data_IF_904988395400
#
_entry.id   IF_904988395400
#
_cell.length_a   1.000
_cell.length_b   1.000
_cell.length_c   1.000
_cell.angle_alpha   90.00
_cell.angle_beta   90.00
_cell.angle_gamma   90.00
#
_symmetry.space_group_name_H-M   'P 1'
#
loop_
_entity.id
_entity.type
_entity.pdbx_description
1 polymer ?
#
# COMPACT_ATOMS: atom_id res chain seq x y z
N UNK A 1 13.63 -13.08 11.93
CA UNK A 1 12.73 -12.75 13.56
C UNK A 1 12.61 -11.04 13.03
N UNK A 2 11.31 -10.90 13.23
CA UNK A 2 10.72 -8.96 13.77
C UNK A 2 11.56 -8.65 14.46
N UNK A 3 11.68 -6.60 14.86
CA UNK A 3 12.39 -6.50 15.54
C UNK A 3 12.44 -6.52 17.44
N UNK A 4 13.08 -6.50 18.08
CA UNK A 4 12.93 -7.00 19.21
C UNK A 4 11.98 -8.02 19.47
N UNK A 5 11.52 -9.05 18.86
CA UNK A 5 10.64 -10.39 19.04
C UNK A 5 11.50 -11.67 19.15
N UNK A 6 11.59 -12.08 20.52
CA UNK A 6 12.35 -13.23 20.79
C UNK A 6 11.87 -14.73 20.09
N UNK A 7 13.08 -15.12 19.70
CA UNK A 7 13.15 -16.06 18.64
C UNK A 7 12.23 -17.49 18.80
N UNK A 8 11.55 -17.77 20.42
CA UNK A 8 10.29 -18.65 20.86
C UNK A 8 9.54 -18.05 20.21
N UNK A 9 8.87 -16.85 20.04
CA UNK A 9 7.55 -16.65 19.29
C UNK A 9 7.48 -17.43 17.68
N UNK A 10 8.36 -17.50 16.90
CA UNK A 10 8.49 -18.15 16.10
C UNK A 10 8.48 -19.59 15.65
N UNK A 11 8.78 -20.15 16.92
CA UNK A 11 8.47 -21.88 17.17
C UNK A 11 6.84 -22.35 16.52
N UNK A 12 6.03 -22.32 16.90
CA UNK A 12 4.56 -22.32 16.68
C UNK A 12 4.57 -22.08 14.93
N UNK A 13 5.34 -21.42 14.11
CA UNK A 13 5.68 -20.84 12.49
C UNK A 13 6.01 -21.62 12.07
N UNK A 14 7.68 -22.05 12.78
CA UNK A 14 8.63 -23.08 12.44
C UNK A 14 7.81 -24.18 12.42
N UNK A 15 7.30 -24.80 13.51
CA UNK A 15 6.40 -26.09 13.72
C UNK A 15 5.46 -26.22 12.14
N UNK A 16 4.72 -25.07 12.22
CA UNK A 16 3.22 -25.29 10.82
C UNK A 16 3.79 -25.50 9.60
N UNK A 17 5.10 -24.55 9.35
CA UNK A 17 6.14 -24.57 8.25
C UNK A 17 6.33 -26.33 7.95
N UNK A 18 7.27 -26.74 9.31
CA UNK A 18 7.61 -28.28 8.76
C UNK A 18 6.02 -28.76 8.34
N UNK A 19 5.30 -29.49 9.41
CA UNK A 19 3.82 -29.70 9.38
C UNK A 19 2.83 -29.69 7.72
N UNK A 20 2.89 -28.82 7.25
CA UNK A 20 2.63 -28.27 6.09
C UNK A 20 3.62 -29.25 5.17
N UNK A 21 4.72 -28.58 5.20
CA UNK A 21 5.76 -28.98 4.19
C UNK A 21 6.19 -30.83 4.54
N UNK A 22 5.35 -31.94 3.57
CA UNK A 22 5.82 -32.94 3.15
C UNK A 22 6.22 -33.10 1.66
N UNK A 23 7.15 -34.16 1.43
CA UNK A 23 7.64 -34.42 1.16
C UNK A 23 9.21 -34.42 0.55
N UNK A 24 9.53 -33.30 1.36
CA UNK A 24 10.83 -32.31 1.33
C UNK A 24 11.30 -32.96 2.59
N UNK A 25 12.09 -33.19 3.03
CA UNK A 25 13.40 -32.71 4.58
C UNK A 25 13.70 -31.37 4.57
N UNK A 26 12.87 -31.15 5.38
CA UNK A 26 12.92 -29.56 5.94
C UNK A 26 13.57 -29.19 7.33
N UNK A 27 14.38 -28.89 7.64
CA UNK A 27 15.13 -27.94 8.73
C UNK A 27 14.62 -26.31 9.07
N UNK A 28 13.74 -26.04 9.82
CA UNK A 28 13.79 -24.60 9.94
C UNK A 28 15.01 -24.25 11.01
N UNK A 29 15.13 -23.34 10.76
CA UNK A 29 16.01 -22.25 11.86
C UNK A 29 15.98 -21.34 12.20
N UNK A 30 16.30 -20.90 13.56
CA UNK A 30 15.89 -19.17 13.81
C UNK A 30 16.72 -18.83 14.64
N UNK A 31 17.37 -17.79 13.98
CA UNK A 31 18.76 -17.23 14.43
C UNK A 31 18.11 -16.23 15.54
N UNK A 32 18.94 -16.24 16.38
CA UNK A 32 18.88 -15.20 18.02
C UNK A 32 19.68 -13.89 16.87
N UNK A 33 18.84 -12.92 16.17
CA UNK A 33 19.05 -11.73 15.55
C UNK A 33 18.67 -10.29 16.78
N UNK A 34 19.55 -9.73 17.29
CA UNK A 34 20.13 -8.36 17.74
C UNK A 34 19.37 -7.45 16.93
N UNK A 35 19.03 -6.64 17.20
CA UNK A 35 18.45 -5.26 15.60
C UNK A 35 19.67 -4.68 16.16
N UNK A 36 21.14 -4.45 16.69
CA UNK A 36 22.42 -3.89 16.38
C UNK A 36 22.90 -4.39 14.79
N UNK A 37 22.58 -6.28 15.00
CA UNK A 37 22.46 -6.39 13.70
C UNK A 37 21.86 -6.85 12.47
N UNK A 38 20.64 -6.49 12.80
CA UNK A 38 19.91 -6.08 11.76
C UNK A 38 20.32 -4.49 11.07
N UNK A 39 21.05 -4.77 10.41
CA UNK A 39 21.69 -3.61 9.88
C UNK A 39 20.89 -3.08 8.38
N UNK A 40 19.87 -2.26 8.84
CA UNK A 40 18.91 -1.93 7.19
C UNK A 40 19.81 -1.48 6.16
N UNK A 41 21.24 -1.25 6.20
CA UNK A 41 21.85 -0.83 5.08
C UNK A 41 22.83 -2.23 5.06
N UNK A 42 22.88 -2.86 3.98
CA UNK A 42 23.29 -3.88 3.66
C UNK A 42 23.97 -4.08 2.57
N UNK A 43 24.67 -3.06 2.24
CA UNK A 43 25.39 -3.40 0.55
C UNK A 43 26.64 -4.22 0.08
N UNK A 44 26.79 -4.61 1.31
CA UNK A 44 28.12 -5.67 0.71
C UNK A 44 27.91 -6.57 1.74
N UNK A 45 28.54 -7.91 0.93
CA UNK A 45 29.30 -9.44 2.03
C UNK A 45 29.71 -8.48 3.09
N UNK A 46 30.64 -8.37 3.29
CA UNK A 46 31.67 -7.60 3.98
C UNK A 46 30.62 -6.65 5.76
N UNK A 47 29.80 -6.07 5.23
CA UNK A 47 28.64 -5.16 5.80
C UNK A 47 28.10 -5.90 6.52
N UNK A 48 27.41 -7.01 5.89
CA UNK A 48 26.61 -8.17 6.20
C UNK A 48 27.09 -9.26 6.71
N UNK A 49 28.68 -9.46 7.07
CA UNK A 49 29.21 -10.83 7.50
C UNK A 49 28.62 -11.25 9.03
N UNK A 50 28.83 -10.33 9.83
CA UNK A 50 27.82 -10.57 11.41
C UNK A 50 26.11 -11.33 10.80
N UNK A 51 25.89 -10.50 10.19
CA UNK A 51 24.11 -11.27 10.32
C UNK A 51 24.36 -12.56 9.77
N UNK A 52 25.51 -12.90 8.21
CA UNK A 52 25.56 -13.72 7.60
C UNK A 52 26.17 -15.31 8.62
N UNK A 53 27.10 -14.66 9.47
CA UNK A 53 28.05 -15.74 10.24
C UNK A 53 26.74 -16.16 11.27
N UNK A 54 26.01 -15.71 11.72
CA UNK A 54 24.93 -15.69 12.87
C UNK A 54 23.65 -16.68 12.18
N UNK A 55 23.46 -16.63 11.06
CA UNK A 55 22.33 -17.21 9.92
C UNK A 55 23.30 -18.72 10.23
N UNK A 56 24.84 -19.21 9.61
CA UNK A 56 25.95 -19.68 9.39
C UNK A 56 25.73 -20.99 10.76
N UNK A 57 26.00 -19.89 11.77
CA UNK A 57 25.95 -20.27 13.02
C UNK A 57 24.81 -21.10 13.96
N UNK A 58 23.33 -20.32 13.51
CA UNK A 58 22.47 -21.93 13.41
C UNK A 58 22.40 -22.73 12.60
N UNK A 59 22.39 -22.44 11.32
CA UNK A 59 22.49 -23.56 10.54
C UNK A 59 23.50 -25.01 10.63
N UNK A 60 24.82 -24.54 10.88
CA UNK A 60 25.50 -25.62 11.61
C UNK A 60 25.35 -26.44 13.22
N UNK A 61 24.15 -25.71 13.68
CA UNK A 61 23.62 -26.65 14.98
C UNK A 61 22.81 -27.66 14.57
N UNK A 62 22.02 -27.08 13.30
CA UNK A 62 21.18 -28.37 12.67
C UNK A 62 21.60 -29.50 12.32
N UNK A 63 20.77 -30.60 12.21
CA UNK A 63 21.56 -31.95 11.31
C UNK A 63 21.13 -31.49 9.79
N UNK A 64 20.93 -30.47 9.34
CA UNK A 64 21.29 -30.21 7.64
C UNK A 64 22.91 -30.63 7.38
N UNK A 65 22.41 -30.90 6.20
CA UNK A 65 23.36 -31.10 5.02
C UNK A 65 23.66 -30.86 3.77
N UNK A 66 22.52 -29.91 3.17
CA UNK A 66 23.32 -29.62 1.86
C UNK A 66 24.47 -28.56 1.80
N UNK A 67 24.49 -28.89 0.30
CA UNK A 67 26.07 -28.25 0.09
C UNK A 67 26.04 -27.00 -0.87
N UNK A 68 24.65 -26.90 -1.26
CA UNK A 68 24.45 -25.57 -2.11
C UNK A 68 23.60 -24.81 -1.77
N UNK A 69 23.96 -24.24 -1.72
CA UNK A 69 22.56 -22.82 -0.74
C UNK A 69 21.84 -22.71 -1.75
N UNK A 70 22.34 -22.03 -3.18
CA UNK A 70 21.43 -21.98 -4.20
C UNK A 70 20.32 -22.58 -4.40
N UNK A 71 20.32 -24.13 -4.19
CA UNK A 71 19.80 -25.28 -4.22
C UNK A 71 18.58 -25.49 -2.78
N UNK A 72 19.53 -24.86 -2.14
CA UNK A 72 19.42 -26.03 -1.10
C UNK A 72 18.77 -25.24 0.61
N UNK A 73 19.06 -24.06 0.61
CA UNK A 73 18.86 -22.49 1.53
C UNK A 73 17.48 -21.62 0.84
N UNK A 74 16.74 -21.45 1.77
CA UNK A 74 16.07 -20.48 2.11
C UNK A 74 15.47 -19.59 2.73
N UNK A 75 15.55 -18.26 2.65
CA UNK A 75 15.76 -17.44 3.62
C UNK A 75 14.75 -16.69 3.84
N UNK A 76 13.91 -16.20 5.20
CA UNK A 76 12.84 -15.76 5.45
C UNK A 76 13.08 -14.79 6.44
N UNK A 77 12.04 -13.29 6.90
CA UNK A 77 12.19 -12.59 7.37
C UNK A 77 10.60 -12.75 7.80
N UNK A 78 10.29 -11.67 9.07
CA UNK A 78 9.47 -10.84 9.94
C UNK A 78 9.19 -9.76 9.76
N UNK A 79 8.42 -8.87 9.29
CA UNK A 79 8.44 -7.47 9.71
C UNK A 79 9.63 -7.15 9.36
N UNK A 80 10.59 -6.23 9.96
CA UNK A 80 11.91 -5.66 10.12
C UNK A 80 12.76 -6.74 9.81
N UNK A 81 12.20 -8.18 9.96
CA UNK A 81 13.16 -8.99 10.01
C UNK A 81 13.27 -9.37 8.53
N UNK A 82 12.20 -9.11 7.56
CA UNK A 82 12.15 -9.26 6.12
C UNK A 82 13.35 -8.53 5.16
N UNK A 83 13.18 -7.24 5.94
CA UNK A 83 14.52 -6.44 5.40
C UNK A 83 15.92 -6.81 5.46
N UNK A 84 16.05 -6.98 6.57
CA UNK A 84 17.40 -7.77 7.40
C UNK A 84 17.05 -9.12 6.39
N UNK A 85 16.73 -9.51 5.60
CA UNK A 85 16.87 -10.53 4.98
C UNK A 85 16.89 -10.38 3.62
N UNK A 86 16.15 -9.51 2.97
CA UNK A 86 16.21 -9.02 1.67
C UNK A 86 17.83 -8.58 1.63
N UNK A 87 18.06 -7.61 2.31
CA UNK A 87 19.88 -7.34 2.87
C UNK A 87 20.67 -7.98 2.27
N UNK A 88 20.44 -8.98 3.54
CA UNK A 88 21.56 -10.48 3.42
C UNK A 88 21.80 -10.91 2.40
N UNK A 89 20.46 -11.28 1.29
CA UNK A 89 20.28 -12.06 -0.04
C UNK A 89 20.66 -10.89 -0.92
N UNK A 90 20.55 -9.51 -0.96
CA UNK A 90 20.86 -9.19 -1.80
C UNK A 90 22.65 -9.19 -1.49
N UNK A 91 22.97 -8.29 -0.28
CA UNK A 91 24.44 -8.75 0.30
C UNK A 91 25.27 -9.84 -0.18
N UNK A 92 24.93 -10.70 -0.49
CA UNK A 92 25.54 -12.24 -1.30
C UNK A 92 24.83 -12.77 -2.23
N UNK A 93 25.07 -11.44 -3.33
CA UNK A 93 24.38 -11.74 -4.73
C UNK A 93 23.58 -12.49 -4.83
N UNK A 94 22.22 -12.43 -4.10
CA UNK A 94 21.17 -13.82 -4.20
C UNK A 94 21.53 -15.04 -4.07
N UNK A 95 22.75 -15.56 -3.75
CA UNK A 95 23.20 -16.85 -3.02
C UNK A 95 22.65 -18.00 -2.26
N UNK A 96 20.93 -17.55 -2.87
CA UNK A 96 19.82 -18.71 -2.02
C UNK A 96 18.96 -19.01 -2.90
N UNK A 97 18.59 -20.13 -2.43
CA UNK A 97 17.03 -20.90 -3.45
C UNK A 97 16.01 -20.13 -3.63
N UNK A 98 15.96 -19.22 -2.50
CA UNK A 98 14.65 -18.29 -2.49
C UNK A 98 14.67 -17.38 -1.20
N UNK A 99 13.87 -16.58 -1.43
CA UNK A 99 13.47 -15.57 -0.16
C UNK A 99 12.38 -15.51 0.39
N UNK A 100 11.64 -15.32 1.46
CA UNK A 100 10.16 -15.31 2.24
C UNK A 100 10.26 -13.51 2.55
N UNK A 101 8.97 -13.13 2.50
CA UNK A 101 8.86 -12.13 3.25
C UNK A 101 7.67 -12.27 3.78
N UNK A 102 7.59 -12.01 5.53
CA UNK A 102 6.67 -12.47 6.43
C UNK A 102 5.94 -11.54 6.90
N UNK A 103 4.64 -10.76 6.52
CA UNK A 103 4.65 -9.35 7.64
C UNK A 103 5.27 -8.22 7.40
N UNK A 104 5.80 -8.02 6.04
CA UNK A 104 7.39 -6.88 5.32
C UNK A 104 7.34 -6.87 4.08
N UNK A 105 8.61 -6.47 3.49
CA UNK A 105 8.72 -6.09 2.12
C UNK A 105 10.28 -6.43 1.69
N UNK A 106 10.28 -6.55 0.25
CA UNK A 106 11.62 -6.09 -0.30
C UNK A 106 11.72 -4.52 -1.31
N UNK A 107 12.75 -4.42 -1.65
CA UNK A 107 12.88 -2.74 -2.03
C UNK A 107 11.84 -2.94 -3.13
N UNK A 108 11.62 -1.28 -2.95
CA UNK A 108 10.41 -1.17 -4.34
C UNK A 108 11.27 -0.87 -5.48
N UNK A 109 12.27 -1.00 -5.43
CA UNK A 109 12.82 -0.62 -7.10
C UNK A 109 14.21 -1.41 -7.00
N UNK A 110 14.43 -1.32 -8.54
CA UNK A 110 15.98 -2.17 -8.84
C UNK A 110 15.99 -3.78 -8.82
N UNK A 111 17.26 -3.91 -8.42
CA UNK A 111 17.20 -5.74 -8.26
C UNK A 111 16.84 -6.32 -7.53
N UNK A 112 16.57 -5.81 -6.55
CA UNK A 112 15.59 -6.23 -4.81
C UNK A 112 14.08 -6.30 -5.04
N UNK A 113 13.77 -5.81 -6.01
CA UNK A 113 12.29 -5.42 -6.29
C UNK A 113 11.66 -6.64 -6.43
N UNK A 114 10.78 -6.55 -6.10
CA UNK A 114 9.53 -7.93 -6.63
C UNK A 114 10.06 -8.41 -8.02
N UNK A 115 9.43 -7.63 -9.39
CA UNK A 115 9.89 -7.47 -10.69
C UNK A 115 10.94 -8.24 -11.18
N UNK A 116 12.04 -7.77 -10.62
CA UNK A 116 13.40 -7.69 -11.03
C UNK A 116 14.08 -8.97 -9.96
N UNK A 117 13.38 -9.33 -9.09
CA UNK A 117 14.03 -10.33 -8.13
C UNK A 117 14.83 -11.45 -9.05
N UNK A 118 16.08 -11.61 -9.15
CA UNK A 118 16.93 -12.94 -9.20
C UNK A 118 16.86 -14.22 -8.98
N UNK A 119 16.04 -14.35 -7.54
CA UNK A 119 15.69 -15.59 -7.65
C UNK A 119 14.40 -15.88 -6.72
N UNK A 120 13.85 -16.82 -6.76
CA UNK A 120 12.45 -17.24 -6.14
C UNK A 120 12.10 -16.04 -5.02
N UNK A 121 10.77 -15.09 -5.22
CA UNK A 121 10.61 -14.56 -3.82
C UNK A 121 9.08 -14.38 -3.39
N UNK A 122 8.61 -14.88 -1.61
CA UNK A 122 7.55 -14.68 -1.67
C UNK A 122 7.15 -13.82 -0.39
N UNK A 123 6.14 -12.80 -0.76
CA UNK A 123 5.31 -12.21 0.20
C UNK A 123 4.18 -12.87 0.42
N UNK A 124 3.96 -13.07 1.89
CA UNK A 124 3.07 -13.13 3.25
C UNK A 124 2.42 -12.07 3.69
N UNK A 125 1.21 -11.60 3.96
CA UNK A 125 0.94 -10.30 5.07
C UNK A 125 -1.01 -10.81 5.09
N UNK A 126 -1.08 -10.28 6.67
CA UNK A 126 -2.09 -10.13 6.97
C UNK A 126 -2.98 -9.64 6.40
N UNK A 127 -4.54 -9.74 5.87
CA UNK A 127 -5.43 -9.00 5.70
C UNK A 127 -5.80 -7.24 6.73
N UNK A 128 -5.68 -8.14 8.00
CA UNK A 128 -5.36 -7.09 8.90
C UNK A 128 -4.11 -6.49 9.47
N UNK A 129 -2.92 -6.49 8.45
CA UNK A 129 -1.80 -6.18 8.92
C UNK A 129 -1.71 -4.41 8.96
N UNK A 130 -1.80 -3.83 10.20
CA UNK A 130 -2.09 -2.57 10.06
C UNK A 130 -0.94 -1.49 10.39
N UNK A 131 0.62 -2.72 10.23
CA UNK A 131 1.96 -2.56 10.17
C UNK A 131 2.46 -1.73 8.80
N UNK A 132 3.74 -1.91 8.65
CA UNK A 132 4.23 -1.55 8.06
C UNK A 132 4.56 -2.33 6.34
N UNK A 133 3.27 -3.71 6.45
CA UNK A 133 3.30 -4.84 5.08
C UNK A 133 1.23 -5.04 4.77
N UNK A 134 1.05 -3.21 5.36
CA UNK A 134 -0.41 -3.46 4.99
C UNK A 134 -1.12 -3.20 3.82
N UNK A 135 -2.71 -4.10 3.65
CA UNK A 135 -2.79 -4.25 2.09
C UNK A 135 -2.22 -3.01 1.14
N UNK A 136 -2.35 -1.54 1.67
CA UNK A 136 -2.56 -1.03 0.87
C UNK A 136 -0.47 -0.66 0.06
N UNK A 137 0.46 -1.46 1.33
CA UNK A 137 1.77 -1.40 0.47
C UNK A 137 1.66 -2.31 -0.26
N UNK A 138 0.99 -3.75 0.05
CA UNK A 138 1.25 -4.74 -0.50
C UNK A 138 0.40 -4.82 -2.28
N UNK A 139 -0.08 -4.27 -2.30
CA UNK A 139 -0.45 -3.35 -3.39
C UNK A 139 0.32 -3.03 -4.56
N UNK A 140 1.81 -2.45 -3.96
CA UNK A 140 2.50 -2.11 -4.66
C UNK A 140 3.48 -3.19 -5.49
N UNK A 141 3.64 -4.27 -4.04
CA UNK A 141 4.42 -5.37 -4.95
C UNK A 141 3.86 -6.78 -5.96
N UNK A 142 2.22 -6.17 -4.87
CA UNK A 142 1.39 -7.19 -6.19
C UNK A 142 1.52 -6.43 -7.19
N UNK A 143 1.31 -5.58 -8.07
CA UNK A 143 1.67 -4.62 -9.21
C UNK A 143 2.39 -5.37 -9.57
N UNK A 144 3.83 -5.28 -9.34
CA UNK A 144 5.20 -5.88 -9.68
C UNK A 144 4.85 -7.46 -9.84
N UNK A 145 4.51 -8.09 -9.08
CA UNK A 145 3.59 -9.47 -9.58
C UNK A 145 3.30 -9.51 -10.77
N UNK A 146 2.18 -8.95 -10.74
CA UNK A 146 1.80 -8.96 -12.20
C UNK A 146 1.97 -8.30 -13.00
N UNK A 147 2.87 -7.63 -13.16
CA UNK A 147 3.71 -7.13 -14.22
C UNK A 147 4.85 -7.76 -15.11
N UNK A 148 5.48 -8.75 -14.02
CA UNK A 148 6.68 -9.89 -14.10
C UNK A 148 5.06 -11.21 -14.67
N UNK A 149 4.40 -11.26 -14.32
CA UNK A 149 3.38 -12.55 -15.21
C UNK A 149 2.59 -11.88 -16.14
N UNK A 150 2.78 -10.77 -16.34
CA UNK A 150 2.34 -9.90 -18.10
C UNK A 150 3.74 -10.53 -18.99
N UNK A 151 4.73 -10.12 -18.77
CA UNK A 151 6.35 -10.82 -19.55
C UNK A 151 6.02 -11.81 -19.16
N UNK A 152 6.14 -12.97 -18.05
CA UNK A 152 6.88 -14.12 -18.34
C UNK A 152 5.53 -15.40 -18.36
N UNK A 153 4.08 -15.01 -18.07
CA UNK A 153 3.12 -15.47 -17.57
C UNK A 153 2.75 -15.98 -16.38
N UNK A 154 1.36 -16.26 -15.43
CA UNK A 154 0.85 -16.34 -14.56
C UNK A 154 1.09 -17.10 -13.42
N UNK A 155 1.48 -18.92 -14.18
CA UNK A 155 1.91 -19.75 -13.31
C UNK A 155 3.52 -19.17 -13.15
N UNK A 156 4.91 -18.77 -13.85
CA UNK A 156 5.72 -18.14 -13.29
C UNK A 156 5.56 -17.14 -12.56
N UNK A 157 4.89 -16.36 -12.65
CA UNK A 157 4.65 -15.41 -11.31
C UNK A 157 4.28 -16.31 -9.85
N UNK A 158 3.34 -16.96 -10.23
CA UNK A 158 2.94 -17.48 -8.69
C UNK A 158 4.32 -18.44 -8.15
N UNK A 159 4.81 -19.10 -9.33
CA UNK A 159 6.43 -19.80 -8.56
C UNK A 159 7.55 -18.76 -8.12
N UNK A 160 7.38 -17.61 -9.15
CA UNK A 160 8.76 -16.99 -8.45
C UNK A 160 8.34 -16.18 -8.03
N UNK A 161 7.46 -15.03 -8.23
CA UNK A 161 7.06 -13.55 -7.55
C UNK A 161 5.22 -13.46 -6.99
N UNK A 162 5.45 -14.74 -5.97
CA UNK A 162 4.32 -14.69 -5.23
C UNK A 162 3.80 -13.76 -3.85
N UNK A 163 2.63 -12.77 -4.30
CA UNK A 163 2.36 -11.68 -3.35
C UNK A 163 1.13 -12.38 -2.91
N UNK A 164 0.57 -12.43 -1.29
CA UNK A 164 -0.16 -12.94 -0.88
C UNK A 164 -0.68 -12.14 -0.08
N UNK A 165 -1.50 -11.24 0.05
CA UNK A 165 -2.41 -11.24 1.61
C UNK A 165 -3.13 -12.32 1.87
N UNK A 166 -3.44 -12.69 3.27
CA UNK A 166 -3.87 -13.78 4.39
C UNK A 166 -5.33 -13.64 5.07
N UNK A 167 -6.17 -14.03 4.93
CA UNK A 167 -7.84 -13.43 4.82
C UNK A 167 -7.93 -13.72 6.44
N UNK A 168 -8.36 -12.29 7.09
CA UNK A 168 -8.71 -12.21 8.45
C UNK A 168 -7.21 -12.43 9.92
N UNK A 169 -6.15 -12.19 9.00
CA UNK A 169 -5.22 -12.83 9.65
C UNK A 169 -4.08 -11.17 9.90
N UNK A 170 -3.78 -11.06 11.23
CA UNK A 170 -2.95 -9.75 11.80
C UNK A 170 -1.27 -10.10 11.01
N UNK A 171 -0.85 -8.71 11.78
CA UNK A 171 0.94 -8.82 11.49
C UNK A 171 1.30 -9.82 12.64
N UNK A 172 1.12 -9.97 13.68
CA UNK A 172 0.73 -10.45 14.85
C UNK A 172 1.05 -12.00 14.86
N UNK A 173 0.07 -12.57 13.96
CA UNK A 173 0.00 -13.98 13.11
C UNK A 173 1.22 -14.92 13.26
N UNK A 174 2.20 -14.00 12.47
CA UNK A 174 3.52 -14.29 12.63
C UNK A 174 4.22 -14.82 13.78
N UNK A 175 3.73 -14.29 14.70
CA UNK A 175 4.80 -14.47 15.63
C UNK A 175 3.79 -15.05 17.39
N UNK A 176 3.30 -16.28 17.32
CA UNK A 176 1.99 -16.03 18.02
C UNK A 176 2.34 -16.49 19.98
N UNK A 177 1.65 -15.17 20.05
CA UNK A 177 1.86 -14.99 21.12
C UNK A 177 2.93 -13.66 21.76
N UNK A 178 3.24 -12.98 20.56
CA UNK A 178 3.86 -11.69 20.67
C UNK A 178 2.72 -10.55 20.13
N UNK A 179 2.50 -10.08 20.62
CA UNK A 179 1.26 -9.20 19.55
C UNK A 179 2.54 -7.76 19.66
N UNK A 180 3.00 -7.76 18.19
CA UNK A 180 3.96 -6.51 17.85
C UNK A 180 3.15 -5.68 17.54
N UNK A 181 3.14 -4.71 18.61
CA UNK A 181 2.70 -3.31 19.42
C UNK A 181 1.27 -3.33 19.52
N UNK A 182 0.76 -2.90 19.95
CA UNK A 182 -0.42 -3.25 21.05
C UNK A 182 -1.43 -2.32 19.88
N UNK A 183 -0.59 -1.04 19.51
CA UNK A 183 -1.31 -0.09 18.94
C UNK A 183 -1.56 0.50 17.59
N UNK A 184 -0.35 -0.69 16.70
CA UNK A 184 -0.22 -0.79 15.24
C UNK A 184 -1.11 -1.21 14.68
N UNK A 185 -1.42 -2.75 15.23
CA UNK A 185 -1.88 -3.45 14.18
C UNK A 185 -3.51 -3.75 14.48
N UNK A 186 -4.22 -4.10 13.54
CA UNK A 186 -6.05 -4.73 13.96
C UNK A 186 -5.90 -6.07 14.44
N UNK A 187 -6.91 -6.23 15.09
CA UNK A 187 -7.08 -7.78 15.68
C UNK A 187 -7.04 -8.98 14.80
N UNK A 188 -6.48 -9.64 14.94
CA UNK A 188 -6.97 -11.18 13.74
C UNK A 188 -8.51 -11.61 13.86
N UNK A 189 -8.77 -12.01 12.96
CA UNK A 189 -10.45 -12.07 13.16
C UNK A 189 -10.51 -14.05 12.82
N UNK A 190 -9.38 -14.30 12.65
CA UNK A 190 -8.81 -15.86 12.56
C UNK A 190 -8.20 -16.70 14.36
N UNK A 191 -8.40 -17.35 14.06
CA UNK A 191 -7.62 -18.50 15.62
C UNK A 191 -6.50 -18.69 15.34
N UNK A 192 -5.30 -18.55 16.34
CA UNK A 192 -4.01 -18.98 15.83
C UNK A 192 -3.87 -20.21 15.44
N UNK A 193 -4.66 -21.19 15.48
CA UNK A 193 -4.22 -22.26 14.87
C UNK A 193 -5.17 -22.25 13.37
N UNK A 194 -5.51 -21.34 12.79
CA UNK A 194 -6.17 -21.23 11.30
C UNK A 194 -4.84 -20.12 10.59
N UNK A 195 -4.31 -19.47 11.52
CA UNK A 195 -3.49 -18.46 11.54
C UNK A 195 -2.15 -19.31 10.98
N UNK A 196 -1.50 -20.31 11.69
CA UNK A 196 -0.14 -21.06 11.76
C UNK A 196 -0.96 -22.15 10.46
N UNK A 197 -1.65 -23.03 10.35
CA UNK A 197 -2.24 -23.38 9.10
C UNK A 197 -2.16 -22.84 7.81
N UNK A 198 -2.71 -21.38 7.88
CA UNK A 198 -2.28 -21.22 6.43
C UNK A 198 -1.05 -20.16 5.80
N UNK A 199 -0.19 -19.96 6.97
CA UNK A 199 1.10 -19.88 6.87
C UNK A 199 1.71 -20.61 6.52
N UNK A 200 1.58 -21.57 7.23
CA UNK A 200 2.37 -22.82 6.69
C UNK A 200 2.11 -23.56 5.36
N UNK A 201 0.85 -23.96 5.04
CA UNK A 201 0.11 -24.18 3.81
C UNK A 201 1.15 -23.12 2.50
N UNK A 202 0.66 -21.74 2.34
CA UNK A 202 1.75 -20.76 1.97
C UNK A 202 2.99 -21.23 1.38
N UNK A 203 3.84 -21.78 2.52
CA UNK A 203 5.34 -21.37 2.99
C UNK A 203 5.54 -22.90 1.96
N UNK A 204 4.97 -23.88 2.57
CA UNK A 204 4.86 -25.36 1.67
C UNK A 204 4.93 -25.44 0.45
N UNK A 205 3.87 -24.64 -0.11
CA UNK A 205 3.29 -24.91 -1.22
C UNK A 205 4.62 -23.94 -2.55
N UNK A 206 5.35 -22.54 -1.60
CA UNK A 206 6.29 -21.94 -2.22
C UNK A 206 7.53 -22.87 -2.10
N UNK A 207 7.79 -23.84 -0.95
CA UNK A 207 9.07 -24.83 -1.36
C UNK A 207 8.62 -25.76 -2.20
N UNK A 208 7.89 -26.24 -2.39
CA UNK A 208 7.09 -27.12 -4.07
C UNK A 208 7.38 -27.03 -4.86
N UNK A 209 7.08 -25.72 -5.06
CA UNK A 209 7.76 -25.02 -6.78
C UNK A 209 8.89 -25.07 -6.37
N UNK A 210 9.40 -24.35 -5.77
CA UNK A 210 10.92 -23.94 -5.80
C UNK A 210 11.89 -25.05 -5.23
N UNK A 211 11.65 -26.57 -5.04
CA UNK A 211 12.20 -27.53 -4.98
C UNK A 211 11.88 -28.82 -5.85
N UNK A 212 12.87 -29.61 -6.19
CA UNK A 212 12.91 -30.98 -6.68
C UNK A 212 11.40 -31.98 -6.05
N UNK A 213 10.40 -31.46 -6.18
CA UNK A 213 9.59 -32.74 -6.10
C UNK A 213 8.73 -33.34 -7.20
N UNK A 214 7.25 -34.38 -6.73
CA UNK A 214 7.00 -34.60 -7.89
C UNK A 214 5.92 -33.76 -8.44
N UNK A 215 5.17 -34.22 -9.81
CA UNK A 215 4.38 -33.72 -10.15
C UNK A 215 2.61 -33.46 -9.31
N UNK A 216 2.74 -34.32 -8.81
CA UNK A 216 1.35 -34.16 -7.37
C UNK A 216 1.43 -33.25 -6.59
N UNK A 217 2.55 -32.98 -5.93
CA UNK A 217 3.31 -32.23 -4.87
C UNK A 217 3.02 -30.51 -5.36
N UNK A 218 3.73 -30.35 -6.74
CA UNK A 218 4.11 -29.04 -8.08
C UNK A 218 2.58 -28.88 -7.76
N UNK A 219 1.70 -29.45 -8.17
CA UNK A 219 0.24 -29.43 -9.21
C UNK A 219 -0.82 -28.75 -8.05
N UNK A 220 -0.60 -29.65 -6.62
CA UNK A 220 -1.60 -29.23 -5.43
C UNK A 220 -0.68 -27.80 -4.97
N UNK A 221 0.49 -27.50 -5.08
CA UNK A 221 1.15 -26.33 -4.56
C UNK A 221 0.75 -25.32 -5.14
N UNK A 222 0.05 -25.63 -6.86
CA UNK A 222 0.22 -24.69 -7.59
C UNK A 222 -1.55 -24.19 -6.98
N UNK A 223 -2.12 -24.99 -6.97
CA UNK A 223 -3.13 -24.95 -6.42
C UNK A 223 -3.83 -24.04 -5.56
N UNK A 224 -3.11 -24.25 -4.17
CA UNK A 224 -2.67 -23.33 -3.13
C UNK A 224 -2.29 -21.93 -3.75
N UNK A 225 -1.21 -21.85 -4.29
CA UNK A 225 -0.71 -20.42 -4.51
C UNK A 225 -2.20 -19.73 -5.47
N UNK A 226 -2.56 -20.27 -6.24
CA UNK A 226 -3.57 -19.89 -6.95
C UNK A 226 -5.05 -19.54 -6.18
N UNK A 227 -5.39 -20.47 -5.02
CA UNK A 227 -6.54 -19.66 -4.49
C UNK A 227 -5.97 -18.49 -3.13
N UNK A 228 -4.70 -18.60 -2.92
CA UNK A 228 -4.39 -17.25 -2.15
C UNK A 228 -3.93 -16.48 -3.31
N UNK A 229 -3.56 -16.52 -4.33
CA UNK A 229 -3.78 -15.30 -5.21
C UNK A 229 -5.50 -14.52 -5.91
N UNK A 230 -6.25 -15.49 -5.39
CA UNK A 230 -7.93 -14.82 -5.26
C UNK A 230 -8.19 -14.05 -4.82
N UNK A 231 -7.81 -14.85 -3.81
CA UNK A 231 -8.00 -13.72 -2.49
C UNK A 231 -7.60 -12.18 -2.75
N UNK A 232 -5.98 -12.42 -2.56
CA UNK A 232 -5.05 -11.62 -3.09
C UNK A 232 -5.57 -10.66 -4.02
N UNK A 233 -6.16 -10.77 -4.77
CA UNK A 233 -6.52 -10.36 -6.13
C UNK A 233 -7.94 -9.24 -5.87
N UNK A 234 -8.80 -9.94 -5.58
CA UNK A 234 -9.96 -9.68 -5.04
C UNK A 234 -10.15 -8.58 -4.33
N UNK A 235 -9.18 -8.12 -2.81
CA UNK A 235 -8.60 -7.58 -1.86
C UNK A 235 -7.83 -6.29 -2.36
N UNK A 236 -6.60 -6.81 -3.31
CA UNK A 236 -5.93 -5.42 -4.03
C UNK A 236 -6.14 -5.10 -5.14
N UNK A 237 -7.06 -5.28 -6.31
CA UNK A 237 -7.15 -4.98 -7.60
C UNK A 237 -8.36 -3.91 -7.32
N UNK A 238 -9.12 -3.25 -6.12
CA UNK A 238 -9.66 -2.08 -6.18
C UNK A 238 -8.60 -1.24 -5.35
N UNK A 239 -7.73 -1.68 -4.79
CA UNK A 239 -6.68 -0.70 -3.73
C UNK A 239 -5.28 -0.60 -5.53
N UNK A 240 -5.24 -0.97 -6.75
CA UNK A 240 -4.70 -1.02 -7.52
C UNK A 240 -5.40 0.55 -8.28
N UNK A 241 -7.23 0.11 -8.58
CA UNK A 241 -7.70 1.22 -9.02
C UNK A 241 -7.73 2.18 -8.48
N UNK A 242 -8.00 2.70 -7.52
CA UNK A 242 -8.07 4.25 -6.73
C UNK A 242 -6.21 4.83 -6.23
N UNK A 243 -4.96 4.09 -6.65
CA UNK A 243 -3.93 4.72 -7.20
C UNK A 243 -3.57 5.10 -8.58
N UNK A 244 -4.25 4.20 -9.24
CA UNK A 244 -4.22 4.90 -10.63
C UNK A 244 -4.90 5.93 -10.72
N UNK A 245 -5.86 6.08 -10.14
CA UNK A 245 -6.70 7.60 -10.13
C UNK A 245 -6.34 8.97 -10.00
N UNK A 246 -5.30 8.63 -8.68
CA UNK A 246 -4.07 9.46 -8.30
C UNK A 246 -2.98 10.02 -9.27
N UNK A 247 -3.33 9.45 -10.55
CA UNK A 247 -2.45 9.84 -11.99
C UNK A 247 -2.99 10.64 -12.39
N UNK A 248 -4.37 11.16 -12.39
CA UNK A 248 -5.21 12.18 -13.15
C UNK A 248 -6.84 12.13 -12.78
N UNK A 249 -7.47 10.64 -13.46
CA UNK A 249 -8.36 10.74 -13.51
C UNK A 249 -9.10 11.36 -11.97
N UNK A 250 -8.71 11.37 -10.84
CA UNK A 250 -9.03 11.92 -10.27
C UNK A 250 -9.93 13.55 -9.94
N UNK A 251 -8.39 14.48 -10.52
CA UNK A 251 -8.49 15.54 -11.10
C UNK A 251 -9.98 16.03 -11.76
N UNK A 252 -9.91 14.76 -13.06
CA UNK A 252 -10.57 14.41 -14.12
C UNK A 252 -12.55 14.51 -13.69
N UNK A 253 -12.78 13.91 -12.88
CA UNK A 253 -13.74 13.80 -11.70
C UNK A 253 -14.19 15.05 -11.06
N UNK A 254 -12.86 15.66 -9.95
CA UNK A 254 -13.06 16.50 -9.22
C UNK A 254 -13.47 18.03 -10.45
N UNK A 255 -13.10 18.32 -11.27
CA UNK A 255 -13.27 19.36 -12.34
C UNK A 255 -14.66 18.86 -13.03
N UNK A 256 -15.49 17.58 -12.97
CA UNK A 256 -16.57 17.60 -13.29
C UNK A 256 -17.96 17.64 -12.41
N UNK A 257 -17.52 17.57 -11.07
CA UNK A 257 -18.10 18.01 -9.83
C UNK A 257 -18.03 19.84 -9.44
N UNK A 258 -16.81 19.99 -9.93
CA UNK A 258 -16.91 21.16 -9.28
C UNK A 258 -17.58 22.52 -10.15
N UNK A 259 -17.20 21.96 -11.87
CA UNK A 259 -18.24 22.54 -12.96
C UNK A 259 -19.73 22.29 -12.58
N UNK A 260 -20.57 21.66 -12.12
CA UNK A 260 -21.62 21.52 -10.93
C UNK A 260 -22.43 21.80 -12.17
N UNK A 261 -22.28 21.29 -13.32
CA UNK A 261 -23.33 21.31 -14.51
C UNK A 261 -24.15 20.22 -14.57
N UNK A 262 -25.69 20.46 -15.21
CA UNK A 262 -26.56 19.21 -14.74
C UNK A 262 -26.33 18.44 -15.90
N UNK A 263 -27.31 17.03 -15.51
CA UNK A 263 -26.79 15.91 -16.46
C UNK A 263 -27.11 16.12 -18.10
N UNK A 264 -28.01 17.14 -18.25
CA UNK A 264 -28.39 17.73 -19.47
C UNK A 264 -26.80 18.65 -20.45
N UNK A 265 -26.18 19.16 -19.68
CA UNK A 265 -25.39 19.69 -19.72
C UNK A 265 -23.91 19.11 -19.64
N UNK A 266 -24.11 18.27 -19.00
CA UNK A 266 -22.87 17.68 -18.79
C UNK A 266 -21.97 16.58 -19.90
N UNK A 267 -22.35 16.41 -20.85
CA UNK A 267 -21.57 16.63 -22.33
C UNK A 267 -20.80 17.40 -22.88
N UNK A 268 -21.04 18.73 -22.26
CA UNK A 268 -20.32 20.00 -23.16
C UNK A 268 -18.88 20.59 -22.42
N UNK A 269 -19.16 19.90 -21.37
CA UNK A 269 -17.47 19.68 -20.95
C UNK A 269 -16.77 18.28 -21.13
N UNK A 270 -15.29 19.09 -21.90
CA UNK A 270 -14.35 17.89 -21.92
C UNK A 270 -13.23 18.39 -21.06
N UNK A 271 -12.51 17.21 -20.49
CA UNK A 271 -11.58 17.75 -19.34
C UNK A 271 -10.44 16.92 -20.13
N UNK A 272 -9.40 17.31 -19.86
CA UNK A 272 -8.09 16.86 -20.03
C UNK A 272 -7.40 16.97 -18.71
N UNK A 273 -6.61 16.01 -18.20
CA UNK A 273 -5.88 16.17 -17.43
C UNK A 273 -4.39 16.15 -17.61
N UNK A 274 -3.69 17.00 -17.65
CA UNK A 274 -2.12 17.16 -17.21
C UNK A 274 -1.21 16.63 -15.66
N UNK A 275 -0.99 15.27 -15.75
CA UNK A 275 -0.68 14.93 -14.57
C UNK A 275 1.15 15.49 -14.12
N UNK A 276 1.02 15.97 -13.55
CA UNK A 276 2.68 16.47 -13.21
C UNK A 276 3.13 16.66 -12.14
N UNK A 277 4.88 16.73 -12.37
CA UNK A 277 5.98 16.67 -10.87
C UNK A 277 5.08 18.05 -10.06
N UNK A 278 5.72 17.85 -8.80
CA UNK A 278 4.97 18.67 -7.66
C UNK A 278 5.62 20.64 -8.43
N UNK A 279 6.90 20.31 -8.87
CA UNK A 279 7.78 21.39 -9.39
C UNK A 279 7.08 21.86 -10.64
N UNK A 280 6.47 20.73 -11.41
CA UNK A 280 6.54 21.74 -12.89
C UNK A 280 4.52 21.96 -12.68
N UNK A 281 3.85 21.84 -11.65
CA UNK A 281 2.53 21.88 -10.96
C UNK A 281 2.69 23.86 -10.72
N UNK A 282 3.89 23.82 -9.77
CA UNK A 282 3.97 25.37 -9.66
C UNK A 282 3.80 26.35 -11.09
N UNK A 283 4.35 25.94 -11.41
CA UNK A 283 4.54 26.52 -13.37
C UNK A 283 3.63 26.16 -14.25
N UNK A 284 3.13 25.32 -14.38
CA UNK A 284 1.61 24.45 -15.12
C UNK A 284 0.59 25.21 -14.96
N UNK A 285 -0.28 25.72 -15.62
CA UNK A 285 -1.61 26.21 -15.01
C UNK A 285 -2.88 25.45 -16.11
N UNK A 286 -3.72 25.52 -15.41
CA UNK A 286 -4.87 25.36 -16.17
C UNK A 286 -4.89 26.16 -16.96
N UNK A 287 -6.16 25.57 -18.38
CA UNK A 287 -6.13 26.56 -19.10
C UNK A 287 -7.87 26.11 -20.02
N UNK A 288 -8.76 27.01 -21.25
CA UNK A 288 -9.43 26.65 -21.59
C UNK A 288 -10.04 27.17 -22.95
N UNK A 289 -11.29 26.41 -23.90
CA UNK A 289 -11.33 26.54 -25.18
C UNK A 289 -12.31 26.43 -25.06
N UNK A 290 -13.33 27.32 -25.58
CA UNK A 290 -14.44 26.98 -25.92
C UNK A 290 -14.40 26.58 -27.62
N UNK A 291 -14.95 25.23 -27.99
CA UNK A 291 -15.29 25.11 -29.57
C UNK A 291 -16.98 24.32 -29.50
N UNK A 292 -16.45 23.67 -31.04
CA UNK A 292 -18.06 23.40 -31.48
C UNK A 292 -19.28 22.63 -30.90
N UNK A 293 -17.97 21.88 -29.89
CA UNK A 293 -18.87 20.60 -28.96
C UNK A 293 -18.76 20.92 -27.71
N UNK A 294 -18.61 22.25 -27.07
CA UNK A 294 -18.59 22.84 -25.90
C UNK A 294 -17.53 23.26 -25.24
N UNK A 295 -17.13 23.11 -23.99
CA UNK A 295 -15.73 23.45 -23.58
C UNK A 295 -14.72 22.48 -22.93
N UNK A 296 -13.89 22.91 -23.73
CA UNK A 296 -12.72 22.04 -23.10
C UNK A 296 -12.08 22.34 -21.89
N UNK A 297 -11.67 21.93 -21.24
CA UNK A 297 -10.67 22.00 -20.15
C UNK A 297 -9.26 21.47 -19.88
N UNK A 298 -8.04 21.91 -19.85
CA UNK A 298 -6.82 21.16 -19.38
C UNK A 298 -7.07 21.53 -18.12
N UNK A 299 -6.76 20.94 -17.22
CA UNK A 299 -6.74 20.44 -15.52
C UNK A 299 -4.86 19.64 -15.22
N UNK A 300 -4.62 20.69 -14.60
CA UNK A 300 -3.16 20.26 -13.90
C UNK A 300 -3.12 19.50 -12.92
N UNK A 301 -2.72 18.48 -12.72
CA UNK A 301 -2.43 17.48 -11.24
C UNK A 301 -1.43 17.05 -10.90
N UNK A 302 -1.34 16.85 -9.32
CA UNK A 302 0.09 16.75 -8.92
C UNK A 302 -0.37 15.86 -7.62
N UNK A 303 -0.03 14.55 -7.33
CA UNK A 303 -0.11 13.89 -5.71
C UNK A 303 0.93 14.57 -5.30
N UNK A 304 0.57 14.37 -4.05
CA UNK A 304 1.49 14.80 -3.09
C UNK A 304 1.83 13.80 -2.08
N UNK A 305 2.72 13.06 -2.30
CA UNK A 305 3.07 11.42 -0.95
C UNK A 305 3.27 12.34 0.35
N UNK A 306 2.59 10.96 1.18
CA UNK A 306 2.19 10.96 2.90
C UNK A 306 3.95 11.81 3.12
N UNK A 307 4.43 12.61 3.84
CA UNK A 307 5.68 13.10 4.21
C UNK A 307 5.45 13.04 5.66
N UNK A 308 4.99 12.05 6.42
CA UNK A 308 4.56 12.35 7.89
C UNK A 308 5.36 11.18 8.31
N UNK A 309 6.14 11.43 9.80
CA UNK A 309 6.15 10.86 10.78
C UNK A 309 5.46 10.23 11.46
N UNK A 310 4.66 8.35 11.31
CA UNK A 310 3.45 8.14 12.43
C UNK A 310 2.86 7.08 11.45
N UNK A 311 1.55 7.28 11.69
CA UNK A 311 0.78 5.96 10.54
C UNK A 311 0.82 6.38 9.64
N UNK A 312 0.93 7.34 8.97
CA UNK A 312 1.39 7.76 7.55
C UNK A 312 2.58 7.91 6.79
N UNK A 313 3.68 7.53 7.55
CA UNK A 313 5.02 7.37 7.06
C UNK A 313 5.06 6.28 6.01
N UNK A 314 3.92 5.47 5.90
CA UNK A 314 4.32 3.53 5.12
C UNK A 314 2.99 3.72 4.34
N UNK A 315 2.20 4.42 3.66
CA UNK A 315 1.65 4.23 2.68
C UNK A 315 2.22 4.65 1.46
N UNK A 316 1.08 4.16 0.27
CA UNK A 316 1.56 3.86 -1.02
C UNK A 316 1.05 5.11 -1.80
N UNK A 317 -0.49 5.41 -1.23
CA UNK A 317 -1.66 6.27 -1.36
C UNK A 317 -1.00 7.74 -0.71
N UNK A 318 -1.50 8.64 -2.16
CA UNK A 318 -0.86 10.05 -1.79
C UNK A 318 -1.28 10.62 -0.64
N UNK A 319 -1.28 11.49 0.08
CA UNK A 319 -1.62 12.24 0.94
C UNK A 319 -2.91 13.22 0.89
N UNK A 320 -2.87 14.03 -0.46
CA UNK A 320 -3.56 14.82 -1.40
C UNK A 320 -3.03 14.42 -2.81
N UNK A 321 -4.01 14.62 -3.94
CA UNK A 321 -3.92 15.40 -5.11
C UNK A 321 -4.34 16.31 -5.21
N UNK A 322 -3.29 17.22 -5.66
CA UNK A 322 -3.47 19.07 -5.96
C UNK A 322 -4.24 18.72 -7.38
N UNK A 323 -5.52 19.61 -7.38
CA UNK A 323 -6.00 19.83 -8.88
C UNK A 323 -6.11 21.56 -9.20
N UNK A 324 -5.75 21.82 -10.06
CA UNK A 324 -5.92 23.35 -10.71
C UNK A 324 -6.79 23.53 -11.88
N UNK A 325 -8.22 23.83 -11.36
CA UNK A 325 -9.30 23.79 -11.94
C UNK A 325 -10.02 24.81 -12.43
N UNK A 326 -10.89 24.93 -13.70
CA UNK A 326 -11.51 25.69 -13.75
C UNK A 326 -12.80 26.05 -12.92
N UNK A 327 -13.31 27.05 -12.80
CA UNK A 327 -14.77 26.92 -11.78
C UNK A 327 -15.52 26.94 -12.03
N UNK A 328 -16.80 26.79 -11.25
CA UNK A 328 -18.01 26.71 -12.47
C UNK A 328 -18.78 27.84 -12.58
N UNK A 329 -18.60 29.39 -12.18
CA UNK A 329 -18.78 30.39 -12.74
C UNK A 329 -18.34 30.82 -14.02
N UNK A 330 -16.82 30.14 -14.32
CA UNK A 330 -16.14 30.05 -15.79
C UNK A 330 -16.47 29.37 -16.49
N UNK A 331 -16.90 28.15 -16.36
CA UNK A 331 -17.72 27.41 -16.82
C UNK A 331 -18.99 27.36 -17.33
N UNK A 332 -19.94 28.39 -16.31
CA UNK A 332 -21.40 28.37 -16.41
C UNK A 332 -21.04 29.74 -17.88
N UNK A 333 -20.26 30.70 -17.62
CA UNK A 333 -20.05 31.97 -18.60
C UNK A 333 -19.68 31.35 -19.91
N UNK A 334 -18.65 30.50 -19.94
CA UNK A 334 -18.50 29.82 -21.77
C UNK A 334 -19.64 28.91 -21.96
N UNK A 335 -20.00 28.13 -21.31
CA UNK A 335 -21.44 27.44 -22.01
C UNK A 335 -22.18 27.97 -22.01
N UNK A 336 -22.69 29.41 -21.37
CA UNK A 336 -24.02 30.03 -20.86
C UNK A 336 -24.95 29.38 -20.69
N UNK A 337 -24.87 28.41 -19.38
CA UNK A 337 -25.13 27.69 -18.94
C UNK A 337 -25.71 27.77 -17.70
N UNK A 338 -26.86 27.12 -16.45
CA UNK A 338 -26.69 27.27 -15.41
C UNK A 338 -25.78 26.51 -14.91
N UNK A 339 -24.55 26.54 -13.61
CA UNK A 339 -24.18 25.58 -12.61
C UNK A 339 -24.12 25.57 -11.78
N UNK A 340 -24.20 24.43 -10.41
CA UNK A 340 -24.47 24.27 -9.38
C UNK A 340 -23.46 25.03 -8.99
N UNK A 341 -23.42 26.42 -8.26
CA UNK A 341 -22.17 27.01 -7.45
C UNK A 341 -21.53 26.68 -6.03
N UNK A 342 -22.61 25.70 -5.43
CA UNK A 342 -22.40 25.31 -4.35
C UNK A 342 -21.40 24.11 -4.27
N UNK A 343 -20.49 23.70 -5.10
CA UNK A 343 -19.66 23.08 -5.30
C UNK A 343 -18.45 23.25 -4.97
N UNK A 344 -18.06 22.67 -3.92
CA UNK A 344 -17.31 22.74 -2.76
C UNK A 344 -15.87 21.31 -3.03
N UNK A 345 -14.42 22.01 -2.44
CA UNK A 345 -13.54 20.73 -2.05
C UNK A 345 -14.14 19.55 -1.51
N UNK A 346 -14.57 20.19 -0.17
CA UNK A 346 -15.57 18.73 0.78
C UNK A 346 -16.23 18.31 0.16
N UNK A 347 -17.36 18.82 -0.85
CA UNK A 347 -17.98 17.68 -1.83
C UNK A 347 -17.20 16.49 -2.27
N UNK A 348 -16.35 16.86 -2.91
CA UNK A 348 -15.19 16.33 -4.00
C UNK A 348 -14.45 15.20 -3.02
N UNK A 349 -14.17 15.85 -1.67
CA UNK A 349 -13.47 14.60 -0.71
C UNK A 349 -14.81 13.81 -0.22
N UNK A 350 -15.59 13.68 -0.11
CA UNK A 350 -16.74 13.02 0.12
C UNK A 350 -17.35 12.09 -1.34
N UNK A 351 -16.75 12.30 -2.30
CA UNK A 351 -16.99 11.76 -3.32
C UNK A 351 -16.02 10.62 -3.55
N UNK A 352 -14.42 10.71 -2.97
CA UNK A 352 -13.15 10.38 -2.55
C UNK A 352 -13.83 9.11 -1.72
N UNK A 353 -13.95 9.59 -0.50
CA UNK A 353 -15.05 8.11 0.72
C UNK A 353 -15.42 7.35 -0.56
N UNK A 354 -16.55 8.18 -1.23
CA UNK A 354 -17.88 7.07 -1.45
C UNK A 354 -17.19 6.03 -2.53
N UNK A 355 -16.10 6.50 -3.75
CA UNK A 355 -15.33 6.10 -4.62
C UNK A 355 -15.11 4.28 -4.03
N UNK A 356 -13.82 5.06 -2.79
CA UNK A 356 -13.03 4.10 -2.13
C UNK A 356 -13.75 2.80 -1.73
N UNK A 357 -15.17 3.25 -0.94
CA UNK A 357 -16.14 2.14 -0.54
C UNK A 357 -16.91 1.35 -1.38
N UNK A 358 -17.20 1.91 -2.24
CA UNK A 358 -18.23 1.65 -3.41
C UNK A 358 -17.31 0.72 -3.90
N UNK A 359 -15.71 0.56 -4.27
CA UNK A 359 -14.65 -0.02 -4.86
C UNK A 359 -14.49 -1.77 -4.11
N UNK A 360 -14.45 -1.48 -2.29
CA UNK A 360 -13.68 -2.37 -1.27
C UNK A 360 -14.84 -3.32 -1.43
N UNK A 361 -14.39 -4.48 -1.34
CA UNK A 361 -15.10 -5.82 -0.72
C UNK A 361 -15.89 -5.74 0.48
N UNK A 362 -16.93 -6.24 0.30
CA UNK A 362 -17.80 -6.43 1.04
C UNK A 362 -17.93 -6.69 2.24
N UNK A 363 -16.43 -7.61 2.93
CA UNK A 363 -16.28 -7.62 3.86
C UNK A 363 -15.36 -6.69 4.49
N UNK A 364 -14.42 -5.92 3.90
CA UNK A 364 -13.79 -4.84 3.86
C UNK A 364 -14.90 -3.89 4.41
N UNK A 365 -15.96 -3.88 3.37
CA UNK A 365 -17.17 -2.71 3.62
C UNK A 365 -17.65 -3.14 5.35
N UNK A 366 -18.06 -3.88 5.21
CA UNK A 366 -18.94 -4.42 6.56
C UNK A 366 -18.08 -4.49 7.82
N UNK A 367 -16.68 -4.62 7.97
CA UNK A 367 -15.69 -4.43 8.69
C UNK A 367 -15.68 -2.81 8.99
N UNK A 368 -15.36 -2.25 8.15
CA UNK A 368 -15.22 -0.74 7.87
C UNK A 368 -16.96 0.42 8.85
N UNK A 369 -18.11 0.20 8.66
CA UNK A 369 -19.40 0.24 8.62
C UNK A 369 -19.57 -0.52 10.38
N UNK A 370 -18.99 -1.13 10.74
CA UNK A 370 -18.99 -1.98 12.30
C UNK A 370 -17.99 -1.29 13.05
N UNK A 371 -16.83 -1.04 12.63
CA UNK A 371 -15.50 -1.01 13.82
C UNK A 371 -14.86 0.15 13.48
N UNK A 372 -14.88 0.72 12.19
CA UNK A 372 -13.90 2.16 12.42
C UNK A 372 -14.51 3.26 12.34
N UNK A 373 -13.81 4.04 12.86
CA UNK A 373 -13.91 5.85 13.05
C UNK A 373 -14.31 6.08 11.56
N UNK A 374 -15.07 7.14 11.90
CA UNK A 374 -15.77 7.68 10.76
C UNK A 374 -14.88 8.35 10.04
N UNK A 375 -15.54 9.42 9.07
CA UNK A 375 -14.89 10.72 8.39
C UNK A 375 -16.04 12.12 9.07
N UNK A 376 -14.98 13.23 9.19
CA UNK A 376 -15.55 14.44 9.66
C UNK A 376 -15.08 14.97 8.48
N UNK A 377 -15.90 15.63 7.18
CA UNK A 377 -15.57 16.18 6.52
C UNK A 377 -16.00 17.93 6.90
N UNK A 378 -14.85 18.63 6.89
CA UNK A 378 -15.22 19.87 7.31
C UNK A 378 -15.27 20.79 6.02
N UNK A 379 -15.21 21.88 6.54
CA UNK A 379 -15.58 23.50 5.52
C UNK A 379 -14.07 23.68 5.00
N UNK A 380 -13.91 24.31 3.57
CA UNK A 380 -12.66 24.45 2.98
C UNK A 380 -12.03 25.68 3.84
N UNK A 381 -10.67 25.23 4.22
CA UNK A 381 -9.97 26.43 4.03
C UNK A 381 -9.28 27.18 3.30
N UNK A 382 -9.17 28.62 3.38
CA UNK A 382 -8.87 29.24 2.21
C UNK A 382 -7.49 30.09 2.16
N UNK A 383 -6.84 30.23 0.98
CA UNK A 383 -5.62 30.55 1.37
C UNK A 383 -5.94 32.47 1.38
N UNK A 384 -5.09 33.03 2.62
CA UNK A 384 -5.27 34.32 1.96
C UNK A 384 -5.04 35.22 1.52
N UNK A 385 -5.83 36.12 0.99
CA UNK A 385 -6.07 36.58 0.00
C UNK A 385 -5.86 36.42 -1.45
N UNK A 386 -6.57 34.90 -1.57
CA UNK A 386 -6.03 33.89 -2.77
C UNK A 386 -4.87 34.07 -3.89
N UNK A 387 -3.87 34.09 -2.92
CA UNK A 387 -2.57 33.96 -3.43
C UNK A 387 -1.94 32.90 -3.88
N UNK A 388 -1.31 32.60 -5.17
CA UNK A 388 -1.14 31.26 -5.76
C UNK A 388 0.31 30.64 -5.31
N UNK A 389 1.22 31.06 -4.67
CA UNK A 389 2.19 31.18 -3.87
C UNK A 389 2.14 30.13 -2.58
N UNK A 390 0.78 31.17 -1.70
CA UNK A 390 0.45 30.20 -0.59
C UNK A 390 -0.59 28.87 -0.68
N UNK A 391 -1.14 28.83 -1.33
CA UNK A 391 -1.71 27.68 -2.13
C UNK A 391 -0.53 26.44 -2.44
N UNK A 392 -0.08 26.41 -3.38
CA UNK A 392 1.47 25.87 -3.92
C UNK A 392 2.22 25.47 -2.48
N UNK A 393 2.47 26.47 -1.60
CA UNK A 393 3.35 26.10 -0.09
C UNK A 393 2.42 25.22 0.85
N UNK A 394 1.04 25.51 0.82
CA UNK A 394 -0.17 24.72 1.42
C UNK A 394 -0.48 23.46 1.24
N UNK A 395 -1.08 22.74 2.43
CA UNK A 395 -1.45 21.50 2.07
C UNK A 395 -2.79 20.98 2.94
N UNK A 396 -3.53 19.62 2.18
CA UNK A 396 -5.07 19.50 2.84
C UNK A 396 -4.19 18.86 4.74
N UNK A 397 -5.57 18.99 5.05
CA UNK A 397 -5.31 18.61 7.08
C UNK A 397 -6.15 17.61 7.02
N UNK A 398 -5.06 16.50 7.68
CA UNK A 398 -5.90 15.51 7.64
C UNK A 398 -5.70 15.31 9.52
N UNK A 399 -6.49 15.44 10.14
CA UNK A 399 -6.71 15.47 11.51
C UNK A 399 -7.18 14.12 12.10
N UNK A 400 -6.86 13.02 12.85
CA UNK A 400 -7.40 12.00 13.54
C UNK A 400 -8.29 12.00 14.91
N UNK A 401 -9.06 12.07 15.26
CA UNK A 401 -9.57 12.24 16.38
C UNK A 401 -10.00 10.84 16.94
N UNK A 402 -10.70 11.05 18.25
CA UNK A 402 -11.59 9.74 18.46
C UNK A 402 -12.63 9.19 17.97
N UNK A 403 -13.65 9.77 17.14
CA UNK A 403 -14.49 9.32 16.60
C UNK A 403 -14.29 9.60 14.97
N UNK A 404 -13.32 10.21 14.42
CA UNK A 404 -13.40 10.22 12.68
C UNK A 404 -12.09 10.53 12.42
N UNK A 405 -11.54 10.87 11.39
CA UNK A 405 -10.47 11.42 10.62
C UNK A 405 -11.31 12.45 9.84
N UNK A 406 -10.88 14.13 10.64
CA UNK A 406 -11.26 15.17 10.04
C UNK A 406 -10.55 15.66 8.86
N UNK A 407 -11.12 15.75 7.81
CA UNK A 407 -10.48 16.20 6.37
C UNK A 407 -11.17 17.77 6.21
N UNK A 408 -9.81 18.66 5.74
CA UNK A 408 -10.51 19.90 5.51
C UNK A 408 -9.25 20.30 4.21
N UNK A 409 -9.88 20.43 3.14
CA UNK A 409 -8.69 21.42 1.82
C UNK A 409 -8.84 22.57 1.69
N UNK A 410 -7.25 23.01 1.36
CA UNK A 410 -6.76 23.84 1.38
C UNK A 410 -7.34 24.39 0.13
N UNK A 411 -8.96 25.62 -0.79
CA UNK A 411 -9.08 25.84 -1.34
C UNK A 411 -8.64 26.96 -2.03
N UNK A 412 -8.29 27.56 -3.51
CA UNK A 412 -8.27 28.76 -4.00
C UNK A 412 -8.74 28.75 -4.87
N UNK A 413 -10.31 29.89 -4.53
CA UNK A 413 -11.29 30.13 -5.63
C UNK A 413 -11.16 31.55 -6.37
N UNK A 414 -11.31 32.02 -7.42
CA UNK A 414 -11.01 33.58 -7.82
C UNK A 414 -12.37 33.86 -8.69
N UNK A 415 -12.63 34.88 -8.29
CA UNK A 415 -13.69 35.82 -9.21
C UNK A 415 -13.22 35.68 -10.72
N UNK A 416 -14.41 35.83 -11.57
CA UNK A 416 -14.26 36.51 -12.76
C UNK A 416 -13.50 37.91 -13.18
N UNK A 417 -13.76 38.83 -12.34
CA UNK A 417 -12.93 39.87 -12.38
C UNK A 417 -11.77 39.94 -11.62
N UNK A 418 -10.94 38.84 -11.38
CA UNK A 418 -9.83 38.57 -10.62
C UNK A 418 -8.74 39.16 -11.52
N UNK A 419 -7.69 39.83 -11.19
CA UNK A 419 -6.85 40.58 -12.37
C UNK A 419 -5.59 39.19 -12.99
N UNK A 420 -5.41 38.37 -12.31
CA UNK A 420 -4.32 37.59 -12.53
C UNK A 420 -5.31 36.24 -13.07
N UNK A 421 -6.17 35.31 -11.87
CA UNK A 421 -6.51 33.66 -12.30
C UNK A 421 -8.04 34.17 -12.45
N UNK A 422 -8.70 33.97 -12.88
CA UNK A 422 -10.08 34.68 -13.72
C UNK A 422 -10.75 33.61 -13.62
N UNK A 423 -11.71 33.00 -12.48
CA UNK A 423 -12.69 32.31 -12.40
C UNK A 423 -12.04 30.75 -12.25
N UNK A 424 -11.34 30.76 -11.40
CA UNK A 424 -10.07 29.46 -11.01
C UNK A 424 -10.78 28.86 -9.96
N UNK A 425 -10.44 27.61 -9.45
CA UNK A 425 -11.15 26.94 -8.94
C UNK A 425 -9.93 25.78 -8.29
N UNK A 426 -8.85 26.31 -7.31
CA UNK A 426 -8.25 25.27 -6.97
C UNK A 426 -8.52 24.25 -5.66
N UNK A 427 -8.26 22.84 -5.68
CA UNK A 427 -8.30 22.40 -4.60
C UNK A 427 -6.88 21.04 -4.37
N UNK A 428 -6.62 20.68 -2.63
CA UNK A 428 -5.77 20.40 -2.60
C UNK A 428 -6.99 18.98 -1.74
N UNK A 429 -6.93 17.76 -2.73
CA UNK A 429 -8.29 17.10 -2.27
C UNK A 429 -7.82 15.66 -1.54
N UNK A 430 -8.94 15.27 -0.80
CA UNK A 430 -8.43 13.86 -0.53
C UNK A 430 -7.78 12.84 -1.26
N UNK A 431 -6.98 11.99 -1.23
CA UNK A 431 -6.81 10.20 -2.43
C UNK A 431 -7.96 9.55 -2.22
N UNK A 432 -8.55 9.45 -3.30
CA UNK A 432 -9.46 8.25 -3.19
C UNK A 432 -8.96 7.10 -2.08
N UNK A 433 -7.27 6.60 -3.35
CA UNK A 433 -6.34 5.54 -2.14
C UNK A 433 -6.36 5.58 -0.74
N UNK A 434 -6.15 6.80 -0.30
CA UNK A 434 -6.02 7.27 1.10
C UNK A 434 -7.34 6.88 2.32
N UNK A 435 -8.57 7.46 1.69
CA UNK A 435 -9.97 7.21 1.86
C UNK A 435 -9.84 5.83 1.90
N UNK A 436 -9.28 4.66 0.95
CA UNK A 436 -9.32 3.14 0.89
C UNK A 436 -8.45 2.77 1.96
N UNK A 437 -7.49 2.95 2.40
CA UNK A 437 -6.20 2.57 3.46
C UNK A 437 -6.91 3.29 4.64
N UNK A 438 -7.56 4.43 5.13
CA UNK A 438 -8.38 4.92 6.27
C UNK A 438 -9.73 3.64 6.51
N UNK A 439 -9.75 3.45 5.26
CA UNK A 439 -11.72 2.27 5.82
C UNK A 439 -11.49 1.22 6.38
N UNK A 440 -9.67 0.62 4.80
CA UNK A 440 -9.49 -0.68 5.42
C UNK A 440 -8.44 -1.04 6.47
N UNK A 441 -7.87 -0.15 6.75
CA UNK A 441 -6.58 -0.26 8.19
C UNK A 441 -6.49 1.02 9.08
N UNK A 442 -6.40 1.85 9.24
CA UNK A 442 -5.98 3.36 10.24
C UNK A 442 -7.34 3.51 10.57
N UNK A 443 -8.47 3.45 10.23
CA UNK A 443 -9.32 3.82 10.18
C UNK A 443 -10.07 2.52 12.22
N UNK A 444 -9.83 1.64 11.39
CA UNK A 444 -10.03 0.39 12.74
C UNK A 444 -8.60 0.35 13.66
N UNK A 445 -7.58 0.43 13.92
CA UNK A 445 -6.75 0.80 14.86
C UNK A 445 -7.24 1.60 15.99
N UNK A 446 -6.52 1.04 17.31
CA UNK A 446 -7.11 1.75 18.27
C UNK A 446 -6.76 3.02 18.22
N UNK A 447 -7.29 4.20 19.27
CA UNK A 447 -7.20 5.77 18.96
C UNK A 447 -6.94 6.15 20.68
N UNK A 448 -5.55 7.21 20.86
CA UNK A 448 -4.97 7.24 20.08
C UNK A 448 -3.50 6.68 19.75
N UNK A 449 -3.05 6.87 18.17
CA UNK A 449 -2.08 5.63 17.70
C UNK A 449 -1.29 5.71 18.14
N UNK A 450 -0.77 7.18 19.24
CA UNK A 450 0.49 7.58 19.45
C UNK A 450 0.58 7.71 21.06
N UNK A 451 -0.55 7.72 22.28
CA UNK A 451 -0.25 8.02 23.29
C UNK A 451 0.37 6.54 24.24
N UNK A 452 0.66 5.83 23.75
CA UNK A 452 1.23 4.39 24.29
C UNK A 452 2.79 4.00 24.02
N UNK A 453 3.32 4.61 23.02
CA UNK A 453 4.36 4.34 23.03
C UNK A 453 5.46 5.00 23.53
N UNK A 454 4.74 5.70 24.53
CA UNK A 454 5.72 6.18 25.70
C UNK A 454 5.64 5.45 27.31
N UNK A 455 4.71 4.60 27.37
CA UNK A 455 4.54 4.07 28.51
C UNK A 455 5.09 2.53 28.17
N UNK A 456 5.79 1.93 27.81
CA UNK A 456 6.11 0.69 27.65
C UNK A 456 8.10 1.13 27.59
N UNK A 457 8.94 1.45 28.35
CA UNK A 457 10.36 1.26 28.70
C UNK A 457 10.33 0.90 30.14
#
# INVERSE_FOLDING_TARGET
>A
PGADVATSYYTATAQAIQQATTGLRLHVVIPTVTDQLCISQCPSSSLCSSLHSRVADAVSKSTFSGTNQRLDTFVAGHSMGSVCANNLVHGYSFDYAGMMAFGGYVDKTGDASVEEYPIPVLHLAGELDGGGARPGKLAYYYNQSKTYGAAHGQDMAMEMKPVHVLPGMDHSDFCPGFFVTAIKDIHSEVTQSVAMSTIGQGVSAFLHLNSPTDDTLQNAAKATMSSMLQFTSSLLEPVLQVLVMEQGSWCELAQKQIAGLSSEDAGLLQVEVDAVSKKAFSTTTDSYTLGSAGLKVKVISTAEPTSGVGPTDDHQAAESVDCQMVGANRVAQQLNVQTDGSQSCKGVNKVAHQTAFSLMTKRSQDRYLQEARGWCFLDDSRVSGNIGPLFLDGSISLTETTDCLQVTSLALNTSLSSLIFKGEHYCKLLSPAMAMEWMMTDGLKPYPYHALSEVAV
#
